data_IF_895440629760
#
_entry.id   IF_895440629760
#
_cell.length_a   1.000
_cell.length_b   1.000
_cell.length_c   1.000
_cell.angle_alpha   90.00
_cell.angle_beta   90.00
_cell.angle_gamma   90.00
#
_symmetry.space_group_name_H-M   'P 1'
#
loop_
_entity.id
_entity.type
_entity.pdbx_description
1 polymer ?
#
# COMPACT_ATOMS: atom_id res chain seq x y z
N UNK A 1 3.50 -34.07 33.05
CA UNK A 1 4.43 -33.57 31.93
C UNK A 1 3.79 -32.44 31.49
N UNK A 2 3.69 -30.96 31.80
CA UNK A 2 2.97 -30.01 31.37
C UNK A 2 3.90 -29.80 30.04
N UNK A 3 2.90 -29.81 28.58
CA UNK A 3 3.43 -29.60 27.55
C UNK A 3 3.56 -27.92 27.98
N UNK A 4 4.97 -27.46 27.95
CA UNK A 4 4.99 -26.25 27.40
C UNK A 4 4.32 -26.07 26.05
N UNK A 5 2.88 -25.09 26.16
CA UNK A 5 2.25 -25.01 24.49
C UNK A 5 3.23 -24.12 23.89
N UNK A 6 3.99 -24.23 23.02
CA UNK A 6 4.53 -23.05 22.10
C UNK A 6 3.70 -22.24 21.80
N UNK A 7 4.19 -20.90 21.40
CA UNK A 7 3.31 -19.82 21.91
C UNK A 7 3.40 -19.83 20.25
N UNK A 8 1.86 -19.74 19.35
CA UNK A 8 1.68 -19.64 17.92
C UNK A 8 1.29 -18.16 17.14
N UNK A 9 2.33 -17.73 16.20
CA UNK A 9 2.34 -16.53 15.77
C UNK A 9 1.50 -16.08 14.64
N UNK A 10 0.40 -15.55 14.81
CA UNK A 10 -0.47 -14.99 13.13
C UNK A 10 -0.53 -13.62 12.88
N UNK A 11 -0.10 -13.27 11.84
CA UNK A 11 -0.21 -11.88 10.96
C UNK A 11 -1.88 -12.09 10.53
N UNK A 12 -2.83 -11.40 10.87
CA UNK A 12 -4.10 -11.03 9.91
C UNK A 12 -4.51 -9.89 9.31
N UNK A 13 -4.55 -9.84 7.81
CA UNK A 13 -4.52 -8.65 7.02
C UNK A 13 -6.11 -8.66 6.80
N UNK A 14 -6.18 -7.27 6.63
CA UNK A 14 -7.39 -6.60 6.27
C UNK A 14 -7.31 -6.18 4.92
N UNK A 15 -8.59 -6.20 4.21
CA UNK A 15 -8.87 -5.41 2.78
C UNK A 15 -8.05 -4.36 1.97
N UNK A 16 -8.49 -3.20 3.22
CA UNK A 16 -7.68 -1.56 3.11
C UNK A 16 -6.06 -1.88 3.19
N UNK A 17 -5.42 -2.93 3.84
CA UNK A 17 -3.78 -3.18 3.78
C UNK A 17 -3.34 -3.45 2.44
N UNK A 18 -3.93 -4.55 2.16
CA UNK A 18 -4.26 -4.75 1.11
C UNK A 18 -3.98 -4.81 -0.60
N UNK A 19 -5.06 -3.54 -0.58
CA UNK A 19 -6.01 -3.54 -1.62
C UNK A 19 -4.67 -2.63 -2.69
N UNK A 20 -5.24 -3.00 -3.76
CA UNK A 20 -4.33 -2.18 -5.07
C UNK A 20 -5.32 -1.31 -5.64
N UNK A 21 -4.50 -0.40 -5.95
CA UNK A 21 -5.69 0.51 -6.90
C UNK A 21 -5.87 0.84 -8.76
N UNK A 22 -6.62 0.57 -9.11
CA UNK A 22 -6.69 0.41 -10.56
C UNK A 22 -6.74 1.55 -11.52
N UNK A 23 -5.85 2.61 -11.08
CA UNK A 23 -6.21 3.93 -11.33
C UNK A 23 -5.46 4.21 -12.95
N UNK A 24 -4.07 4.19 -12.79
CA UNK A 24 -3.19 5.27 -13.60
C UNK A 24 -2.49 3.56 -14.42
N UNK A 25 -2.37 2.68 -14.02
CA UNK A 25 -1.36 0.95 -14.46
C UNK A 25 -2.18 -0.23 -14.73
N UNK A 26 -3.57 0.10 -14.39
CA UNK A 26 -4.30 -1.24 -13.77
C UNK A 26 -4.56 -2.49 -14.70
N UNK A 27 -3.50 -3.69 -14.51
CA UNK A 27 -3.34 -4.67 -14.85
C UNK A 27 -4.63 -5.25 -14.65
N UNK A 28 -5.37 -5.91 -15.71
CA UNK A 28 -6.59 -6.63 -15.21
C UNK A 28 -6.28 -8.24 -15.78
N UNK A 29 -5.08 -8.51 -15.96
CA UNK A 29 -4.71 -9.88 -16.61
C UNK A 29 -4.21 -11.13 -15.60
N UNK A 30 -3.94 -10.38 -14.54
CA UNK A 30 -3.73 -11.10 -13.38
C UNK A 30 -4.11 -10.64 -12.24
N UNK A 31 -3.81 -11.22 -10.75
CA UNK A 31 -4.42 -11.00 -9.73
C UNK A 31 -2.79 -10.95 -8.40
N UNK A 32 -2.85 -9.57 -8.02
CA UNK A 32 -1.28 -9.80 -6.92
C UNK A 32 -2.27 -8.94 -5.27
N UNK A 33 -1.52 -8.94 -4.35
CA UNK A 33 -1.78 -7.84 -3.39
C UNK A 33 -1.23 -7.20 -3.46
N UNK A 34 -0.76 -5.75 -3.31
CA UNK A 34 -0.27 -4.45 -3.09
C UNK A 34 1.11 -4.47 -2.62
N UNK A 35 1.80 -3.80 -3.02
CA UNK A 35 3.57 -3.50 -1.68
C UNK A 35 2.89 -4.00 -0.63
N UNK A 36 2.30 -3.65 0.07
CA UNK A 36 2.61 -4.05 1.64
C UNK A 36 2.51 -5.03 2.09
N UNK A 37 1.91 -6.36 1.34
CA UNK A 37 2.04 -7.51 1.49
C UNK A 37 3.58 -7.74 1.56
N UNK A 38 4.06 -7.86 0.23
CA UNK A 38 5.90 -7.96 -0.06
C UNK A 38 6.28 -7.52 1.13
N UNK A 39 5.96 -6.22 1.53
CA UNK A 39 7.30 -5.47 2.94
C UNK A 39 6.92 -6.12 4.13
N UNK A 40 5.64 -6.72 4.32
CA UNK A 40 5.41 -7.74 5.39
C UNK A 40 6.32 -9.06 5.28
N UNK A 41 6.08 -9.44 4.36
CA UNK A 41 6.49 -11.03 3.89
C UNK A 41 8.52 -10.69 4.05
N UNK A 42 9.13 -9.33 3.33
CA UNK A 42 10.68 -9.26 3.50
C UNK A 42 10.84 -8.97 4.91
N UNK A 43 10.45 -8.55 5.74
CA UNK A 43 10.24 -7.93 7.21
C UNK A 43 10.48 -9.33 7.96
N UNK A 44 9.19 -10.86 7.87
CA UNK A 44 9.17 -11.74 8.32
C UNK A 44 10.49 -12.55 7.93
N UNK A 45 11.05 -12.59 6.56
CA UNK A 45 12.53 -13.18 6.06
C UNK A 45 13.33 -12.49 6.98
N UNK A 46 13.84 -11.01 6.82
CA UNK A 46 15.30 -10.14 7.44
C UNK A 46 15.02 -10.60 9.27
N UNK A 47 13.97 -10.86 9.74
CA UNK A 47 14.13 -11.54 10.85
C UNK A 47 14.11 -12.79 10.93
N UNK A 48 13.90 -13.78 10.12
CA UNK A 48 14.43 -15.25 10.42
C UNK A 48 13.27 -15.96 10.85
N UNK A 49 12.12 -15.17 10.69
CA UNK A 49 10.91 -16.42 11.54
C UNK A 49 9.96 -16.57 10.96
N UNK A 50 10.10 -16.58 9.60
CA UNK A 50 8.62 -17.46 8.75
C UNK A 50 8.59 -18.85 8.80
N UNK A 51 9.22 -19.48 9.99
CA UNK A 51 8.78 -21.01 10.03
C UNK A 51 7.87 -20.75 11.53
N UNK A 52 7.60 -19.96 12.08
CA UNK A 52 7.09 -19.50 13.70
C UNK A 52 5.71 -18.55 13.13
N UNK A 53 5.63 -17.54 11.90
CA UNK A 53 5.01 -16.96 11.58
C UNK A 53 4.01 -17.50 10.77
N UNK A 54 2.61 -17.66 10.98
CA UNK A 54 1.40 -17.68 9.91
C UNK A 54 0.82 -16.45 9.00
N UNK A 55 0.66 -16.58 8.43
CA UNK A 55 0.36 -15.38 7.97
C UNK A 55 -1.50 -15.55 6.75
N UNK A 56 -2.24 -15.23 7.77
CA UNK A 56 -3.83 -15.32 7.26
C UNK A 56 -4.41 -13.96 7.15
N UNK A 57 -4.93 -15.04 5.78
CA UNK A 57 -5.73 -13.84 4.58
C UNK A 57 -7.19 -14.33 5.04
N UNK A 58 -8.16 -13.74 4.92
CA UNK A 58 -9.45 -13.88 5.50
C UNK A 58 -10.02 -14.36 4.59
N UNK A 59 -11.19 -15.07 4.07
CA UNK A 59 -12.25 -14.90 3.37
C UNK A 59 -12.82 -14.36 2.78
N UNK A 60 -13.44 -13.19 3.88
CA UNK A 60 -13.78 -11.66 3.48
C UNK A 60 -13.00 -10.87 2.72
N UNK A 61 -11.77 -10.97 3.17
CA UNK A 61 -10.60 -10.16 2.05
C UNK A 61 -10.53 -10.27 0.54
N UNK A 62 -10.54 -11.82 0.57
CA UNK A 62 -10.28 -12.35 -0.64
C UNK A 62 -11.72 -12.06 -1.80
N UNK A 63 -12.74 -12.29 -1.10
CA UNK A 63 -13.86 -11.83 -1.60
C UNK A 63 -14.32 -10.77 -2.15
N UNK A 64 -13.88 -9.55 -1.20
CA UNK A 64 -13.88 -8.38 -1.16
C UNK A 64 -13.08 -8.17 -1.99
N UNK A 65 -11.84 -8.29 -2.48
CA UNK A 65 -10.92 -7.83 -3.71
C UNK A 65 -11.17 -8.90 -4.70
N UNK A 66 -11.51 -9.98 -4.68
CA UNK A 66 -12.10 -10.18 -6.28
C UNK A 66 -13.61 -9.59 -6.49
N UNK A 67 -14.41 -9.04 -5.79
CA UNK A 67 -15.38 -7.95 -6.15
C UNK A 67 -15.25 -6.26 -6.51
N UNK A 68 -13.98 -6.07 -5.92
CA UNK A 68 -13.93 -5.39 -6.12
C UNK A 68 -12.99 -4.82 -7.61
N UNK A 69 -11.55 -5.63 -8.16
CA UNK A 69 -11.35 -5.74 -9.29
C UNK A 69 -12.23 -6.35 -10.24
N UNK A 70 -13.37 -6.75 -10.30
CA UNK A 70 -14.70 -6.90 -11.21
C UNK A 70 -15.16 -6.01 -11.43
N UNK A 71 -15.53 -5.01 -10.06
CA UNK A 71 -16.38 -3.55 -10.21
C UNK A 71 -15.53 -3.07 -11.04
N UNK A 72 -14.36 -2.51 -10.52
CA UNK A 72 -13.09 -1.61 -11.74
C UNK A 72 -13.19 -1.84 -12.98
N UNK A 73 -13.42 -3.27 -13.48
CA UNK A 73 -12.93 -3.82 -14.85
C UNK A 73 -13.84 -3.05 -15.49
N UNK A 74 -15.50 -3.42 -15.02
CA UNK A 74 -16.57 -3.38 -15.43
C UNK A 74 -16.84 -1.82 -15.47
N UNK A 75 -16.46 -1.40 -14.98
CA UNK A 75 -16.39 0.46 -14.47
C UNK A 75 -15.32 1.16 -15.86
N UNK A 76 -14.58 0.26 -15.85
CA UNK A 76 -13.22 1.05 -17.00
C UNK A 76 -13.80 0.44 -18.67
N UNK A 77 -14.09 -0.89 -18.52
CA UNK A 77 -14.59 -1.33 -19.91
C UNK A 77 -15.80 -0.52 -20.19
N UNK A 78 -16.37 -0.06 -19.86
CA UNK A 78 -17.96 1.06 -20.39
C UNK A 78 -17.85 2.06 -20.06
N UNK A 79 -16.35 2.68 -19.69
CA UNK A 79 -15.99 4.09 -20.15
C UNK A 79 -15.20 4.37 -21.51
N UNK A 80 -14.28 3.02 -21.36
CA UNK A 80 -13.43 2.83 -22.73
C UNK A 80 -14.94 2.81 -23.96
N UNK A 81 -15.61 1.69 -24.17
CA UNK A 81 -16.70 1.70 -24.92
C UNK A 81 -17.31 2.72 -25.41
N UNK A 82 -17.91 3.61 -23.82
CA UNK A 82 -18.41 4.69 -24.18
C UNK A 82 -17.55 5.84 -24.72
N UNK A 83 -16.27 6.33 -24.34
CA UNK A 83 -15.73 7.00 -25.51
C UNK A 83 -15.67 6.83 -26.96
N UNK A 84 -15.08 5.71 -26.77
CA UNK A 84 -14.68 5.03 -28.39
C UNK A 84 -15.57 5.15 -29.40
N UNK A 85 -17.09 4.84 -28.93
CA UNK A 85 -18.60 5.13 -29.67
C UNK A 85 -18.80 6.42 -30.13
N UNK A 86 -17.80 7.96 -29.05
CA UNK A 86 -18.67 9.11 -29.88
C UNK A 86 -17.55 9.79 -30.40
N UNK A 87 -16.26 8.88 -30.98
CA UNK A 87 -15.41 9.30 -31.43
C UNK A 87 -15.06 8.72 -32.89
N UNK A 88 -14.98 9.31 -34.06
CA UNK A 88 -14.94 8.36 -35.38
C UNK A 88 -13.71 9.46 -35.90
N UNK A 89 -12.56 8.45 -36.49
CA UNK A 89 -11.01 9.14 -36.99
C UNK A 89 -11.16 7.82 -38.45
N UNK A 90 -11.22 8.57 -39.26
CA UNK A 90 -10.80 8.28 -40.81
C UNK A 90 -9.77 7.51 -40.84
N UNK A 91 -8.13 7.79 -40.33
CA UNK A 91 -7.21 6.84 -40.18
C UNK A 91 -7.48 5.44 -39.58
N UNK A 92 -8.62 5.10 -38.36
CA UNK A 92 -8.45 3.90 -37.64
C UNK A 92 -9.98 3.82 -37.46
N UNK A 93 -10.20 2.04 -37.58
CA UNK A 93 -11.14 1.45 -37.28
C UNK A 93 -11.02 0.33 -36.23
N UNK A 94 -11.81 0.72 -34.93
CA UNK A 94 -11.64 0.02 -33.58
C UNK A 94 -13.04 -1.37 -33.81
N UNK A 95 -12.37 -2.34 -33.58
CA UNK A 95 -12.64 -3.61 -33.23
C UNK A 95 -12.71 -4.51 -31.65
N UNK A 96 -13.56 -4.46 -31.10
CA UNK A 96 -13.54 -5.27 -29.92
C UNK A 96 -13.63 -6.90 -30.16
N UNK A 97 -12.14 -6.88 -29.20
CA UNK A 97 -12.35 -8.59 -29.59
C UNK A 97 -13.76 -9.32 -29.07
N UNK A 98 -13.97 -10.92 -28.59
CA UNK A 98 -14.91 -11.79 -28.34
C UNK A 98 -15.26 -11.60 -26.78
N UNK A 99 -16.04 -11.41 -26.54
CA UNK A 99 -17.08 -11.22 -24.74
C UNK A 99 -15.98 -12.21 -24.75
N UNK A 100 -15.52 -11.84 -22.67
CA UNK A 100 -15.21 -13.01 -22.13
C UNK A 100 -15.80 -12.58 -20.68
N UNK A 101 -16.00 -14.14 -20.07
CA UNK A 101 -16.81 -13.61 -18.75
C UNK A 101 -15.39 -13.70 -17.65
N UNK A 102 -15.21 -11.66 -17.83
CA UNK A 102 -13.95 -11.51 -16.82
C UNK A 102 -14.18 -12.05 -15.75
N UNK A 103 -15.63 -12.04 -14.65
CA UNK A 103 -15.61 -12.91 -13.40
C UNK A 103 -15.03 -14.35 -13.25
N UNK A 104 -14.75 -14.79 -14.27
CA UNK A 104 -14.40 -16.43 -14.46
C UNK A 104 -12.87 -16.74 -14.67
N UNK A 105 -12.17 -15.94 -15.60
CA UNK A 105 -10.87 -15.24 -16.02
C UNK A 105 -10.64 -14.76 -14.70
N UNK A 106 -11.08 -14.32 -13.87
CA UNK A 106 -10.06 -13.40 -13.10
C UNK A 106 -10.09 -14.74 -11.07
N UNK A 107 -11.48 -15.17 -10.76
CA UNK A 107 -11.32 -16.39 -10.20
C UNK A 107 -10.64 -17.25 -10.26
N UNK A 108 -9.54 -17.75 -11.65
CA UNK A 108 -9.08 -18.69 -12.01
C UNK A 108 -7.57 -17.76 -11.40
N UNK A 109 -7.33 -16.55 -11.94
CA UNK A 109 -5.80 -15.85 -11.65
C UNK A 109 -5.42 -15.81 -9.77
N UNK A 110 -6.53 -15.97 -9.45
CA UNK A 110 -6.81 -16.02 -7.72
C UNK A 110 -6.36 -16.90 -7.23
N UNK A 111 -7.09 -17.69 -7.93
CA UNK A 111 -6.33 -19.41 -7.15
C UNK A 111 -5.22 -19.92 -7.96
N UNK A 112 -4.67 -19.22 -9.24
CA UNK A 112 -2.65 -19.29 -9.30
C UNK A 112 -2.45 -18.99 -8.32
N UNK A 113 -3.12 -17.66 -7.73
CA UNK A 113 -2.21 -16.42 -6.76
C UNK A 113 -1.93 -17.25 -5.65
N UNK A 114 -3.28 -17.87 -5.20
CA UNK A 114 -3.38 -18.43 -3.92
C UNK A 114 -1.71 -19.74 -3.98
N UNK A 115 -2.22 -20.68 -5.10
CA UNK A 115 -1.24 -21.79 -5.19
C UNK A 115 -0.01 -21.15 -5.34
N UNK A 116 0.68 -19.84 -5.88
CA UNK A 116 2.04 -19.65 -5.47
C UNK A 116 2.05 -18.93 -3.96
N UNK A 117 0.92 -18.78 -3.64
CA UNK A 117 1.53 -18.12 -1.95
C UNK A 117 2.04 -19.56 -1.03
N UNK A 118 1.10 -20.82 -1.73
CA UNK A 118 1.43 -21.91 -0.81
C UNK A 118 2.99 -22.17 -1.02
N UNK A 119 3.11 -22.32 -1.99
CA UNK A 119 4.89 -22.60 -2.68
C UNK A 119 5.34 -21.70 -1.95
N UNK A 120 5.53 -20.76 -1.17
CA UNK A 120 6.65 -19.56 -0.46
C UNK A 120 6.73 -20.61 0.08
N UNK A 121 8.55 -19.46 1.22
CA UNK A 121 8.92 -20.01 2.30
C UNK A 121 7.84 -20.00 3.62
N UNK A 122 7.21 -18.69 3.11
CA UNK A 122 6.27 -18.05 4.43
C UNK A 122 4.88 -19.17 4.51
N UNK A 123 4.54 -19.57 5.45
CA UNK A 123 3.11 -19.44 5.33
C UNK A 123 2.22 -19.32 5.77
N UNK A 124 1.29 -19.25 4.44
CA UNK A 124 -0.15 -18.58 4.13
C UNK A 124 -1.13 -19.56 4.62
N UNK A 125 -2.36 -19.01 5.23
CA UNK A 125 -3.43 -19.89 5.29
C UNK A 125 -4.76 -18.81 5.04
N UNK A 126 -5.53 -19.50 4.80
CA UNK A 126 -6.89 -18.80 4.82
C UNK A 126 -7.64 -18.87 6.07
N UNK A 127 -7.93 -17.76 6.31
CA UNK A 127 -8.82 -17.32 7.42
C UNK A 127 -10.32 -17.70 7.54
N UNK A 128 -11.26 -18.93 7.53
CA UNK A 128 -12.33 -18.56 7.57
C UNK A 128 -13.57 -17.74 7.57
N UNK A 129 -14.21 -17.53 6.92
CA UNK A 129 -15.25 -16.69 7.58
C UNK A 129 -16.27 -17.11 8.47
N UNK A 130 -16.58 -16.32 9.94
CA UNK A 130 -17.30 -17.04 11.18
C UNK A 130 -17.83 -17.65 10.85
N UNK A 131 -18.35 -19.08 11.56
CA UNK A 131 -19.27 -20.00 11.58
C UNK A 131 -20.77 -19.23 12.26
N UNK A 132 -21.77 -20.12 12.08
CA UNK A 132 -23.09 -19.95 12.21
C UNK A 132 -23.21 -19.56 13.87
N UNK A 133 -21.87 -20.08 14.50
CA UNK A 133 -21.77 -19.71 16.45
C UNK A 133 -21.45 -18.45 16.65
N UNK A 134 -21.17 -17.78 16.01
CA UNK A 134 -20.92 -16.40 15.77
C UNK A 134 -21.82 -15.16 15.32
N UNK A 135 -22.51 -16.12 14.67
CA UNK A 135 -24.14 -15.62 13.91
C UNK A 135 -25.21 -14.23 14.82
N UNK A 136 -25.04 -14.85 15.85
CA UNK A 136 -25.90 -14.06 17.00
C UNK A 136 -25.27 -12.92 17.50
N UNK A 137 -24.20 -13.03 17.55
CA UNK A 137 -23.54 -12.07 18.25
C UNK A 137 -23.07 -10.85 16.83
N UNK A 138 -22.97 -11.11 15.51
CA UNK A 138 -23.09 -9.88 14.21
C UNK A 138 -24.59 -9.35 14.25
N UNK A 139 -25.67 -9.82 14.48
CA UNK A 139 -27.04 -9.93 14.98
C UNK A 139 -26.70 -8.60 15.74
N UNK A 140 -26.27 -9.14 17.29
CA UNK A 140 -26.40 -8.56 18.57
C UNK A 140 -25.41 -6.86 18.26
N UNK A 141 -24.23 -7.06 17.52
CA UNK A 141 -23.77 -5.75 16.85
C UNK A 141 -24.34 -4.61 16.40
N UNK A 142 -24.98 -5.40 15.52
CA UNK A 142 -25.62 -4.58 14.18
C UNK A 142 -26.70 -3.79 14.24
N UNK A 143 -27.60 -4.62 15.97
CA UNK A 143 -28.97 -3.85 16.13
C UNK A 143 -28.61 -2.57 17.35
N UNK A 144 -27.43 -2.84 18.52
CA UNK A 144 -26.85 -2.05 19.42
C UNK A 144 -25.91 -1.03 18.92
N UNK A 145 -25.24 -1.32 17.19
CA UNK A 145 -24.31 -0.49 16.91
C UNK A 145 -22.90 -0.84 17.23
N UNK A 146 -22.51 -1.54 17.92
CA UNK A 146 -21.16 -2.01 18.75
C UNK A 146 -20.02 -1.93 17.35
N UNK A 147 -19.11 -1.58 17.87
CA UNK A 147 -17.71 -1.49 16.68
C UNK A 147 -18.11 -3.17 16.33
N UNK A 148 -17.10 -3.27 15.09
CA UNK A 148 -16.87 -2.06 14.21
C UNK A 148 -17.73 -1.39 13.21
N UNK A 149 -19.26 -1.42 13.45
CA UNK A 149 -20.34 -0.79 12.81
C UNK A 149 -20.47 0.97 13.76
N UNK A 150 -20.31 1.47 12.21
CA UNK A 150 -20.26 3.20 12.58
C UNK A 150 -21.66 3.46 12.51
N UNK A 151 -22.08 4.42 14.06
CA UNK A 151 -23.04 5.10 14.01
C UNK A 151 -23.57 5.39 15.45
N UNK A 152 -22.84 6.29 15.90
CA UNK A 152 -23.59 6.76 17.21
C UNK A 152 -24.99 7.96 16.70
N UNK A 153 -24.51 8.67 15.35
CA UNK A 153 -25.53 9.92 14.60
C UNK A 153 -26.16 9.58 13.37
N UNK A 154 -27.21 8.75 12.84
CA UNK A 154 -27.63 8.60 11.92
C UNK A 154 -27.09 7.47 10.40
N UNK A 155 -27.91 6.74 10.37
CA UNK A 155 -28.30 6.18 8.57
C UNK A 155 -27.38 4.95 7.82
N UNK A 156 -26.49 5.03 8.65
CA UNK A 156 -25.89 3.61 7.42
C UNK A 156 -26.13 2.33 8.51
N UNK A 157 -25.79 1.13 7.95
CA UNK A 157 -25.22 -0.06 8.58
C UNK A 157 -24.07 -0.24 7.91
N UNK A 158 -22.78 0.16 8.06
CA UNK A 158 -21.52 0.52 7.26
C UNK A 158 -20.76 -0.12 8.49
N UNK A 159 -20.23 -1.33 8.70
CA UNK A 159 -19.44 -1.68 9.36
C UNK A 159 -19.41 -3.28 9.00
N UNK A 160 -20.78 -3.89 8.39
CA UNK A 160 -21.41 -4.90 8.29
C UNK A 160 -19.71 -6.54 8.25
N UNK A 161 -18.90 -5.83 6.71
CA UNK A 161 -18.22 -6.53 6.45
C UNK A 161 -16.90 -6.60 7.51
N UNK A 162 -16.65 -5.28 7.74
CA UNK A 162 -15.35 -5.10 9.26
C UNK A 162 -16.05 -5.95 10.08
N UNK A 163 -17.45 -5.98 10.47
CA UNK A 163 -17.81 -6.92 11.60
C UNK A 163 -17.56 -8.64 11.40
N UNK A 164 -18.26 -9.08 10.41
CA UNK A 164 -17.66 -10.31 9.69
C UNK A 164 -16.43 -10.47 10.10
N UNK A 165 -15.72 -9.36 9.77
CA UNK A 165 -14.19 -9.77 10.12
C UNK A 165 -13.60 -10.22 11.16
N UNK A 166 -14.03 -9.48 11.81
CA UNK A 166 -13.49 -8.90 13.70
C UNK A 166 -14.28 -10.78 13.55
N UNK A 167 -15.53 -10.97 13.57
CA UNK A 167 -15.80 -11.88 14.20
C UNK A 167 -15.21 -13.27 13.53
N UNK A 168 -14.62 -13.32 12.89
CA UNK A 168 -13.52 -14.23 12.53
C UNK A 168 -12.52 -14.66 13.25
N UNK A 169 -12.08 -13.21 13.27
CA UNK A 169 -10.49 -13.41 14.05
C UNK A 169 -11.27 -13.94 15.21
N UNK A 170 -11.88 -13.11 15.97
CA UNK A 170 -12.38 -13.90 17.26
C UNK A 170 -12.57 -15.70 17.21
N UNK A 171 -13.32 -15.83 16.52
CA UNK A 171 -13.80 -17.08 16.36
C UNK A 171 -12.12 -18.03 16.24
N UNK A 172 -11.87 -17.98 15.17
CA UNK A 172 -10.38 -18.07 14.95
C UNK A 172 -8.98 -17.91 16.40
N UNK A 173 -9.39 -17.20 17.39
CA UNK A 173 -8.53 -17.06 18.26
C UNK A 173 -8.92 -18.22 19.71
N UNK A 174 -10.57 -18.14 19.75
CA UNK A 174 -10.74 -19.16 20.47
C UNK A 174 -10.47 -20.71 20.58
N UNK A 175 -10.33 -21.15 18.70
CA UNK A 175 -9.78 -22.23 18.49
C UNK A 175 -8.53 -22.61 18.31
N UNK A 176 -7.50 -21.24 18.37
CA UNK A 176 -5.99 -21.35 18.70
C UNK A 176 -5.58 -20.32 19.42
N UNK A 177 -5.15 -21.18 20.96
CA UNK A 177 -5.19 -20.83 22.46
C UNK A 177 -3.51 -20.47 22.38
N UNK A 178 -3.17 -19.94 23.78
CA UNK A 178 -1.87 -19.82 23.56
C UNK A 178 -1.20 -18.82 22.04
N UNK A 179 -1.85 -17.87 21.77
CA UNK A 179 -1.36 -17.25 20.59
C UNK A 179 -1.06 -15.63 20.55
N UNK A 180 -0.16 -15.10 19.44
CA UNK A 180 0.13 -14.03 19.59
C UNK A 180 -0.57 -13.58 17.90
N UNK A 181 -1.25 -12.40 18.03
CA UNK A 181 -1.85 -12.19 17.25
C UNK A 181 -1.63 -10.50 16.25
N UNK A 182 -0.77 -10.71 15.36
CA UNK A 182 -0.72 -9.15 14.86
C UNK A 182 -2.18 -9.00 13.64
N UNK A 183 -2.94 -7.99 13.89
CA UNK A 183 -4.22 -7.58 13.21
C UNK A 183 -3.79 -6.46 12.58
N UNK A 184 -3.97 -6.48 11.47
CA UNK A 184 -3.09 -5.20 10.25
C UNK A 184 -4.23 -4.78 9.63
N UNK A 185 -4.58 -3.38 10.03
CA UNK A 185 -5.96 -2.55 9.73
C UNK A 185 -5.68 -1.16 9.45
N UNK A 186 -5.85 -0.50 8.31
CA UNK A 186 -5.55 1.27 8.05
C UNK A 186 -7.22 1.87 8.93
N UNK A 187 -8.21 0.58 9.25
CA UNK A 187 -9.47 1.35 9.60
C UNK A 187 -9.45 1.44 11.25
N UNK A 188 -9.89 2.83 11.60
CA UNK A 188 -9.95 3.32 12.61
C UNK A 188 -10.75 2.69 13.43
N UNK A 189 -12.12 2.08 12.93
CA UNK A 189 -13.46 1.68 13.66
C UNK A 189 -12.54 0.06 14.22
N UNK A 190 -11.22 -0.48 14.50
CA UNK A 190 -10.21 -1.17 14.94
C UNK A 190 -9.77 -0.03 16.41
N UNK A 191 -10.25 -0.15 17.41
CA UNK A 191 -10.22 0.92 18.43
C UNK A 191 -9.84 -0.26 19.60
N UNK A 192 -9.60 0.99 20.54
CA UNK A 192 -9.66 0.13 22.16
C UNK A 192 -10.42 -0.17 22.39
N UNK A 193 -12.09 -0.45 22.13
CA UNK A 193 -12.95 -1.40 22.32
C UNK A 193 -13.33 -2.79 22.38
N UNK A 194 -12.60 -2.90 20.64
CA UNK A 194 -12.13 -4.18 20.16
C UNK A 194 -11.06 -5.41 20.81
N UNK A 195 -10.04 -4.20 21.46
CA UNK A 195 -8.85 -4.95 21.77
C UNK A 195 -8.99 -5.21 23.36
N UNK A 196 -9.81 -4.76 23.89
CA UNK A 196 -10.60 -4.64 24.91
C UNK A 196 -11.43 -5.96 24.93
N UNK A 197 -12.45 -6.39 24.34
CA UNK A 197 -13.27 -7.38 24.07
C UNK A 197 -12.55 -8.67 23.69
N UNK A 198 -11.46 -8.38 23.05
CA UNK A 198 -10.36 -9.39 23.07
C UNK A 198 -10.02 -10.02 23.58
N UNK A 199 -9.17 -9.42 25.14
CA UNK A 199 -8.91 -9.65 26.34
C UNK A 199 -9.65 -9.89 26.98
N UNK A 200 -10.99 -10.01 26.96
CA UNK A 200 -11.98 -10.09 27.86
C UNK A 200 -12.58 -11.35 27.54
N UNK A 201 -12.71 -12.33 26.06
CA UNK A 201 -13.30 -13.34 25.50
C UNK A 201 -12.17 -14.53 25.15
N UNK A 202 -10.93 -13.83 25.29
CA UNK A 202 -9.70 -15.04 24.58
C UNK A 202 -9.27 -15.06 25.32
N UNK A 203 -9.22 -16.30 26.33
CA UNK A 203 -7.93 -16.49 27.38
C UNK A 203 -6.74 -16.84 27.02
N UNK A 204 -5.12 -17.00 27.63
CA UNK A 204 -4.46 -17.25 27.15
C UNK A 204 -3.56 -16.93 25.85
N UNK A 205 -4.46 -16.01 24.75
CA UNK A 205 -3.78 -15.32 23.77
C UNK A 205 -3.93 -13.47 23.72
N UNK A 206 -3.27 -13.16 22.84
CA UNK A 206 -2.99 -11.56 22.46
C UNK A 206 -2.94 -11.45 21.26
N UNK A 207 -3.85 -9.96 20.96
CA UNK A 207 -4.34 -9.35 20.15
C UNK A 207 -3.12 -7.48 19.96
N UNK A 208 -2.59 -7.71 18.83
CA UNK A 208 -1.91 -6.00 18.44
C UNK A 208 -2.57 -5.74 17.20
N UNK A 209 -3.57 -4.80 17.74
CA UNK A 209 -4.11 -3.90 15.56
C UNK A 209 -3.15 -2.45 15.34
N UNK A 210 -2.56 -3.07 14.66
CA UNK A 210 -1.75 -2.44 13.77
C UNK A 210 -2.25 -1.87 13.01
N UNK A 211 -2.37 -0.34 12.67
CA UNK A 211 -2.27 0.42 11.58
C UNK A 211 -1.61 0.80 10.01
N UNK A 212 -0.11 0.26 10.55
CA UNK A 212 0.76 0.92 9.75
C UNK A 212 1.68 0.14 9.66
N UNK A 213 2.86 0.20 8.54
CA UNK A 213 4.09 -1.04 8.56
C UNK A 213 4.99 -0.73 9.67
N UNK A 214 4.87 0.60 10.12
CA UNK A 214 6.07 1.00 11.51
C UNK A 214 5.36 0.20 12.39
N UNK A 215 4.45 0.19 12.98
CA UNK A 215 3.63 -0.66 14.32
C UNK A 215 3.85 -2.44 14.05
N UNK A 216 3.79 -2.86 12.53
CA UNK A 216 4.14 -4.44 12.06
C UNK A 216 5.26 -4.71 12.40
N UNK A 217 6.11 -3.63 12.21
CA UNK A 217 7.70 -3.97 12.22
C UNK A 217 8.03 -3.90 13.44
N UNK A 218 7.81 -3.18 14.64
CA UNK A 218 8.32 -2.63 15.39
C UNK A 218 7.27 -4.24 16.49
N UNK A 219 6.08 -4.68 16.01
CA UNK A 219 5.63 -5.81 16.44
C UNK A 219 6.32 -7.27 16.38
N UNK A 220 6.53 -7.14 15.23
CA UNK A 220 7.61 -8.37 14.76
C UNK A 220 8.93 -8.35 15.02
N UNK A 221 9.65 -7.24 15.26
CA UNK A 221 10.81 -7.12 16.02
C UNK A 221 10.60 -7.74 17.63
N UNK A 222 9.67 -7.70 18.09
CA UNK A 222 9.12 -8.34 19.45
C UNK A 222 9.21 -9.47 19.48
N UNK A 223 8.51 -10.23 18.61
CA UNK A 223 8.16 -11.74 18.48
C UNK A 223 9.32 -12.50 18.14
N UNK A 224 10.39 -11.54 17.61
CA UNK A 224 11.39 -12.28 17.08
C UNK A 224 12.71 -11.85 18.34
N UNK A 225 13.05 -11.31 19.27
CA UNK A 225 13.31 -11.35 20.22
C UNK A 225 12.65 -12.56 21.17
N UNK A 226 11.76 -12.84 21.09
CA UNK A 226 10.69 -13.45 21.86
C UNK A 226 10.77 -14.96 21.49
N UNK A 227 10.68 -15.16 19.84
CA UNK A 227 11.24 -16.48 19.31
C UNK A 227 12.34 -17.24 19.96
N UNK A 228 13.60 -16.04 19.15
CA UNK A 228 15.28 -16.63 19.48
C UNK A 228 15.55 -15.37 19.64
N UNK A 229 16.04 -14.79 20.88
CA UNK A 229 16.65 -13.32 21.15
C UNK A 229 18.37 -13.76 20.67
N UNK A 230 18.92 -14.80 20.36
CA UNK A 230 20.14 -15.41 20.32
C UNK A 230 20.24 -14.94 18.74
N UNK A 231 19.25 -15.43 18.25
CA UNK A 231 19.36 -15.26 16.47
C UNK A 231 18.62 -14.05 15.69
N UNK A 232 18.21 -13.06 16.81
CA UNK A 232 17.62 -11.84 16.61
C UNK A 232 18.52 -10.78 16.00
N UNK A 233 18.12 -10.59 15.01
CA UNK A 233 18.46 -9.10 13.90
C UNK A 233 17.54 -8.05 13.65
N UNK A 234 17.93 -7.02 13.79
CA UNK A 234 16.95 -5.87 13.98
C UNK A 234 16.57 -5.75 12.77
N UNK A 235 15.71 -5.40 11.93
CA UNK A 235 15.02 -4.96 10.29
C UNK A 235 16.10 -3.75 10.64
N UNK A 236 17.01 -3.47 9.61
CA UNK A 236 17.45 -2.09 9.48
C UNK A 236 16.28 -1.13 8.96
N UNK A 237 16.49 0.11 9.65
CA UNK A 237 15.91 1.23 8.90
C UNK A 237 15.75 1.21 7.59
N UNK A 238 15.66 0.42 6.78
CA UNK A 238 15.18 0.56 5.06
C UNK A 238 14.15 1.75 4.89
N UNK A 239 14.77 2.78 4.74
CA UNK A 239 14.47 4.11 4.36
C UNK A 239 14.14 3.73 2.92
N UNK A 240 12.82 3.11 2.36
CA UNK A 240 12.77 2.64 1.00
C UNK A 240 13.02 3.65 -0.14
N UNK A 241 12.81 5.07 0.21
CA UNK A 241 13.77 6.12 -0.61
C UNK A 241 15.18 6.40 0.03
N UNK A 242 15.65 6.13 0.91
CA UNK A 242 16.88 6.41 1.46
C UNK A 242 18.01 6.89 -0.15
N UNK A 243 18.22 6.18 -0.87
CA UNK A 243 18.76 6.28 -1.52
C UNK A 243 18.75 7.06 -2.89
N UNK A 244 16.91 7.07 -3.47
CA UNK A 244 16.71 8.65 -4.06
C UNK A 244 16.43 9.91 -2.90
N UNK A 245 16.15 9.68 -1.96
CA UNK A 245 16.70 11.19 -0.87
C UNK A 245 18.23 11.72 -0.89
N UNK A 246 18.79 10.75 -0.96
CA UNK A 246 20.15 11.18 -0.78
C UNK A 246 21.14 11.64 -2.35
N UNK A 247 19.93 11.16 -3.16
CA UNK A 247 20.15 11.33 -4.43
C UNK A 247 19.89 12.82 -4.91
N UNK A 248 18.21 13.11 -4.17
CA UNK A 248 17.71 14.33 -4.24
C UNK A 248 18.89 15.75 -3.43
N UNK A 249 19.76 14.86 -2.76
CA UNK A 249 20.28 16.00 -1.94
C UNK A 249 21.33 15.96 -2.17
N UNK A 250 21.75 15.04 -3.41
CA UNK A 250 23.24 15.18 -4.35
C UNK A 250 23.24 16.63 -5.10
N UNK A 251 24.33 16.60 -5.74
CA UNK A 251 25.15 17.78 -6.51
C UNK A 251 24.58 17.23 -8.29
N UNK A 252 24.45 16.07 -8.38
CA UNK A 252 23.85 15.64 -9.41
C UNK A 252 22.61 15.96 -9.84
N UNK A 253 21.43 15.63 -9.20
CA UNK A 253 19.73 16.35 -9.19
C UNK A 253 20.07 17.65 -9.60
N UNK A 254 20.64 18.36 -8.36
CA UNK A 254 20.68 19.78 -8.43
C UNK A 254 21.16 20.96 -10.22
N UNK A 255 22.24 19.82 -10.39
CA UNK A 255 22.83 19.68 -12.28
C UNK A 255 21.33 19.68 -13.16
N UNK A 256 20.90 18.16 -12.85
CA UNK A 256 20.55 18.14 -13.70
C UNK A 256 18.94 18.71 -13.46
N UNK A 257 18.23 19.55 -12.52
CA UNK A 257 17.53 20.32 -12.53
C UNK A 257 17.59 22.06 -13.25
N UNK A 258 19.12 22.45 -13.61
CA UNK A 258 19.25 23.68 -14.09
C UNK A 258 19.38 23.37 -15.39
N UNK A 259 20.42 22.30 -15.98
CA UNK A 259 20.81 22.18 -17.16
C UNK A 259 20.03 21.72 -18.26
N UNK A 260 18.71 20.29 -17.54
CA UNK A 260 18.19 20.00 -18.65
C UNK A 260 16.85 20.79 -19.48
N UNK A 261 16.69 22.26 -18.46
CA UNK A 261 15.80 23.49 -19.32
C UNK A 261 14.36 22.73 -19.24
N UNK A 262 13.87 22.28 -18.01
CA UNK A 262 12.81 21.52 -17.65
C UNK A 262 11.23 22.60 -17.95
N UNK A 263 11.86 24.06 -18.61
CA UNK A 263 11.38 25.44 -18.10
C UNK A 263 11.05 25.84 -16.85
N UNK A 264 11.49 24.99 -15.65
CA UNK A 264 11.19 25.99 -14.54
C UNK A 264 12.66 27.17 -14.11
N UNK A 265 13.78 27.11 -14.63
CA UNK A 265 15.00 28.04 -14.51
C UNK A 265 14.69 29.26 -15.37
N UNK A 266 14.50 30.24 -15.17
CA UNK A 266 14.30 31.10 -15.91
C UNK A 266 16.11 31.75 -16.50
N UNK A 267 15.92 31.79 -17.99
CA UNK A 267 17.59 31.92 -18.36
C UNK A 267 17.51 33.26 -19.62
N UNK A 268 16.93 34.00 -19.13
CA UNK A 268 17.21 35.75 -19.22
C UNK A 268 18.65 36.32 -19.25
N UNK A 269 18.82 36.65 -20.28
CA UNK A 269 20.17 37.44 -20.63
C UNK A 269 20.48 38.38 -19.22
N UNK A 270 20.25 38.85 -18.14
CA UNK A 270 20.16 39.39 -17.53
C UNK A 270 20.84 38.77 -15.98
N UNK A 271 20.60 37.22 -16.68
CA UNK A 271 21.20 36.06 -15.26
C UNK A 271 22.84 35.95 -15.50
N UNK A 272 23.59 35.78 -14.29
CA UNK A 272 24.74 35.52 -14.86
C UNK A 272 25.02 34.03 -14.56
N UNK A 273 24.09 34.12 -13.15
CA UNK A 273 24.10 32.35 -12.41
C UNK A 273 23.34 31.95 -11.66
N UNK A 274 22.62 30.56 -12.15
CA UNK A 274 21.77 30.11 -10.91
C UNK A 274 21.97 29.05 -10.06
N UNK A 275 21.73 28.94 -8.81
CA UNK A 275 21.72 28.10 -7.83
C UNK A 275 20.62 27.21 -7.62
N UNK A 276 20.34 26.17 -7.65
CA UNK A 276 18.44 25.78 -7.00
C UNK A 276 19.23 25.04 -5.54
N UNK A 277 18.39 25.29 -4.48
CA UNK A 277 17.78 24.51 -3.48
C UNK A 277 17.15 23.49 -3.31
N UNK A 278 17.43 21.93 -2.65
CA UNK A 278 16.08 21.55 -2.52
C UNK A 278 15.67 22.25 -0.80
N UNK A 279 14.39 22.52 -0.72
CA UNK A 279 13.48 23.07 0.86
C UNK A 279 13.10 22.09 1.33
N UNK A 280 12.51 21.31 0.58
CA UNK A 280 11.22 19.56 1.32
C UNK A 280 11.21 19.03 -0.05
N UNK A 281 10.90 17.28 0.43
CA UNK A 281 10.69 16.63 -0.22
C UNK A 281 9.28 16.40 0.87
N UNK A 282 7.94 16.64 -0.55
CA UNK A 282 6.43 16.20 0.47
C UNK A 282 5.98 15.16 0.08
N UNK A 283 6.25 14.34 -1.24
CA UNK A 283 5.79 12.83 -1.54
C UNK A 283 6.86 12.02 -2.31
N UNK A 284 7.08 10.64 -1.96
CA UNK A 284 7.67 9.79 -2.82
C UNK A 284 6.96 8.75 -3.29
N UNK A 285 6.33 8.76 -4.41
CA UNK A 285 5.96 7.37 -5.40
C UNK A 285 6.47 6.86 -6.22
N UNK A 286 6.75 5.51 -6.12
CA UNK A 286 7.49 4.65 -6.88
C UNK A 286 5.99 4.51 -7.76
N UNK A 287 6.59 4.44 -8.98
CA UNK A 287 5.66 3.99 -9.83
C UNK A 287 4.98 2.61 -10.62
N UNK A 288 6.69 2.17 -10.90
CA UNK A 288 6.88 1.22 -11.14
C UNK A 288 8.29 0.45 -10.92
N UNK A 289 8.48 -0.81 -10.70
CA UNK A 289 9.62 -1.48 -10.42
C UNK A 289 10.26 -2.78 -10.96
N UNK A 290 10.68 -3.04 -12.02
CA UNK A 290 11.01 -4.14 -12.96
C UNK A 290 12.75 -4.39 -12.31
N UNK A 291 13.26 -5.75 -12.89
CA UNK A 291 14.25 -5.95 -12.62
C UNK A 291 15.39 -5.13 -12.94
N UNK A 292 15.37 -4.12 -14.14
CA UNK A 292 16.38 -3.43 -14.42
C UNK A 292 16.31 -2.00 -14.35
N UNK A 293 14.87 -1.13 -13.72
CA UNK A 293 14.51 -0.14 -13.92
C UNK A 293 12.97 0.46 -13.03
N UNK A 294 13.45 1.15 -11.93
CA UNK A 294 12.50 2.02 -11.12
C UNK A 294 11.86 3.21 -11.65
N UNK A 295 11.26 3.56 -11.30
CA UNK A 295 10.21 5.34 -12.04
C UNK A 295 9.25 5.45 -10.60
N UNK A 296 10.11 6.89 -9.92
CA UNK A 296 9.35 7.45 -9.10
C UNK A 296 8.50 9.26 -9.51
N UNK A 297 7.53 9.22 -9.20
CA UNK A 297 7.30 10.57 -8.89
C UNK A 297 7.31 11.30 -7.62
N UNK A 298 7.54 12.44 -7.27
CA UNK A 298 8.14 13.05 -6.23
C UNK A 298 7.68 14.84 -6.41
N UNK A 299 7.28 15.29 -4.72
CA UNK A 299 6.98 16.42 -4.86
C UNK A 299 7.58 16.54 -4.36
N UNK A 300 8.21 17.89 -4.53
CA UNK A 300 9.25 18.85 -3.99
C UNK A 300 9.01 20.38 -3.65
N UNK A 301 10.05 21.11 -2.72
CA UNK A 301 9.87 22.38 -2.58
C UNK A 301 11.12 22.79 -3.15
N UNK A 302 11.36 23.40 -4.24
CA UNK A 302 12.97 24.26 -4.84
C UNK A 302 12.87 25.50 -4.78
N UNK A 303 14.02 26.23 -4.05
CA UNK A 303 14.41 27.18 -4.43
C UNK A 303 14.91 27.42 -5.51
N UNK A 304 15.23 28.65 -6.17
CA UNK A 304 16.28 29.18 -7.31
C UNK A 304 16.44 30.55 -6.94
N UNK A 305 17.44 30.77 -6.79
CA UNK A 305 18.41 31.94 -6.54
C UNK A 305 19.34 32.30 -8.16
N UNK A 306 18.78 33.54 -8.90
CA UNK A 306 18.93 34.11 -9.70
C UNK A 306 20.57 35.23 -9.14
N UNK A 307 21.73 35.30 -9.56
CA UNK A 307 22.41 36.44 -9.76
C UNK A 307 22.40 37.27 -10.97
N UNK A 308 22.41 38.21 -11.14
CA UNK A 308 22.49 39.74 -12.02
C UNK A 308 23.15 39.58 -12.12
N UNK A 309 23.60 40.28 -13.55
CA UNK A 309 25.14 40.74 -14.07
C UNK A 309 25.38 42.27 -13.39
N UNK A 310 24.81 42.82 -13.32
CA UNK A 310 24.89 44.38 -12.16
C UNK A 310 25.04 43.83 -10.95
N UNK A 311 25.03 42.48 -10.48
CA UNK A 311 25.38 42.25 -8.99
C UNK A 311 24.07 42.27 -8.00
N UNK A 312 22.96 42.38 -8.45
CA UNK A 312 21.54 41.94 -7.85
C UNK A 312 21.36 40.59 -7.99
N UNK A 313 21.12 40.24 -6.72
CA UNK A 313 20.24 38.53 -6.60
C UNK A 313 18.63 38.57 -6.39
N UNK A 314 18.25 37.68 -7.24
CA UNK A 314 16.60 37.65 -6.47
C UNK A 314 16.62 35.95 -6.44
N UNK A 315 15.28 35.54 -5.86
CA UNK A 315 15.02 33.97 -5.67
C UNK A 315 13.28 33.69 -5.85
N UNK A 316 13.08 32.97 -5.92
CA UNK A 316 11.77 31.96 -6.59
C UNK A 316 11.79 30.64 -5.42
N UNK A 317 10.57 30.58 -5.03
CA UNK A 317 10.40 29.07 -4.41
C UNK A 317 9.03 28.61 -5.27
N UNK A 318 9.39 27.33 -5.77
CA UNK A 318 8.41 26.21 -6.51
C UNK A 318 8.12 25.14 -6.09
N UNK A 319 6.87 24.92 -6.10
CA UNK A 319 6.13 23.52 -5.82
C UNK A 319 6.08 22.60 -7.00
N UNK A 320 7.14 21.95 -6.72
CA UNK A 320 7.41 20.63 -8.30
C UNK A 320 7.41 19.18 -8.42
N UNK A 321 6.95 18.79 -9.12
CA UNK A 321 6.18 17.35 -9.19
C UNK A 321 7.48 16.82 -10.31
N UNK A 322 8.14 15.90 -9.81
CA UNK A 322 9.50 15.41 -10.94
C UNK A 322 8.99 14.20 -11.20
N UNK A 323 9.60 13.39 -12.06
CA UNK A 323 9.90 11.83 -12.82
C UNK A 323 10.95 11.94 -13.19
N UNK A 324 11.41 10.19 -12.09
CA UNK A 324 12.52 10.36 -11.98
C UNK A 324 12.47 8.80 -12.28
N UNK A 325 13.51 8.26 -13.91
CA UNK A 325 13.95 7.05 -13.51
C UNK A 325 14.99 6.67 -13.14
N UNK A 326 15.12 5.89 -12.54
CA UNK A 326 16.39 4.91 -11.68
C UNK A 326 16.79 3.70 -12.31
N UNK A 327 17.80 3.51 -13.30
CA UNK A 327 18.43 1.96 -13.69
C UNK A 327 19.28 1.53 -13.05
N UNK A 328 19.16 0.35 -12.95
CA UNK A 328 20.82 -0.53 -12.48
C UNK A 328 20.76 -0.42 -10.30
N UNK A 329 19.81 0.23 -10.25
CA UNK A 329 19.78 0.71 -8.33
C UNK A 329 21.17 2.19 -8.48
N UNK A 330 21.55 2.30 -9.69
CA UNK A 330 22.95 3.17 -9.65
C UNK A 330 22.62 4.49 -10.31
N UNK A 331 21.94 4.72 -11.63
CA UNK A 331 21.88 5.92 -12.49
C UNK A 331 20.63 6.47 -11.92
N UNK A 332 20.41 7.59 -11.74
CA UNK A 332 19.23 8.60 -11.58
C UNK A 332 19.26 9.62 -12.79
N UNK A 333 17.82 9.50 -13.40
CA UNK A 333 17.92 10.79 -14.43
C UNK A 333 16.48 11.24 -14.19
N UNK A 334 15.86 12.73 -14.38
CA UNK A 334 14.94 13.40 -14.21
C UNK A 334 14.73 13.35 -15.51
N UNK A 335 13.50 13.01 -15.98
CA UNK A 335 12.62 12.58 -17.27
C UNK A 335 11.61 13.74 -17.32
N UNK A 336 10.98 14.28 -16.27
CA UNK A 336 10.09 15.28 -16.71
C UNK A 336 10.40 16.05 -15.00
N UNK A 337 9.53 17.57 -15.16
CA UNK A 337 8.99 18.33 -13.98
C UNK A 337 8.23 19.32 -14.83
N UNK A 338 7.46 19.89 -13.64
CA UNK A 338 6.27 20.83 -13.87
C UNK A 338 6.48 21.05 -12.76
N UNK A 339 5.03 22.52 -12.64
CA UNK A 339 5.02 23.36 -11.26
C UNK A 339 3.41 22.97 -11.24
N UNK A 340 3.63 22.55 -9.42
CA UNK A 340 2.15 21.79 -8.58
C UNK A 340 1.37 22.92 -8.88
N UNK A 341 1.73 24.06 -8.92
CA UNK A 341 0.45 25.22 -8.44
C UNK A 341 0.03 26.10 -9.72
N UNK A 342 0.13 25.59 -10.87
CA UNK A 342 -0.43 26.33 -11.89
C UNK A 342 -1.74 25.53 -12.37
N UNK A 343 -2.75 25.94 -12.10
CA UNK A 343 -4.18 25.82 -11.97
C UNK A 343 -4.37 25.46 -13.44
N UNK A 344 -4.67 24.33 -14.20
CA UNK A 344 -5.23 24.50 -15.69
C UNK A 344 -6.13 25.43 -16.04
N UNK A 345 -5.99 26.50 -16.18
CA UNK A 345 -6.79 27.52 -16.03
C UNK A 345 -5.94 28.44 -17.30
N UNK A 346 -5.59 28.08 -18.47
CA UNK A 346 -5.52 28.86 -19.48
C UNK A 346 -6.82 27.89 -20.77
N UNK A 347 -7.54 28.07 -20.88
CA UNK A 347 -9.07 28.28 -21.70
C UNK A 347 -8.41 27.12 -23.10
#
# INVERSE_FOLDING_TARGET
MTLNSEIEYYLVFDTNVLYQAYEKKADFTSFSFNATYKNVIDMINQLDIYTKVVLEIPSVVWNEMERQIIEKHDELIQRYRSTIKKKLFPEYSIQENDEINYPKYIETKIVEYKENLSSSINLVEELPIASNNRFDSIINRAFKKLPPFEGKEKKSDKGFKDALLWESVLEFALKHKNSKIIYYSKDNAFNEFLHNEFTENVADSSIFICNNENEVKKQLEIWAKEIDKFSYQPIEDFDENKEIVDWLNSGDFLLQIIDLNFGLVEKSRLISSTAAHLISIDNIECLTSNEDSKEYYIETVLQFEYQLKDEGTTSEIINTGIRVEVFDNIVYSIEDVYRIDEDESES
#
